data_IF_059075856203
#
_entry.id   IF_059075856203
#
_cell.length_a   1.000
_cell.length_b   1.000
_cell.length_c   1.000
_cell.angle_alpha   90.00
_cell.angle_beta   90.00
_cell.angle_gamma   90.00
#
_symmetry.space_group_name_H-M   'P 1'
#
loop_
_entity.id
_entity.type
_entity.pdbx_description
1 polymer ?
#
# COMPACT_ATOMS: atom_id res chain seq x y z
N UNK A 1 -28.97 -12.43 -1.80
CA UNK A 1 -28.23 -11.32 -1.95
C UNK A 1 -28.17 -10.84 -0.36
N UNK A 2 -27.47 -11.27 0.13
CA UNK A 2 -26.99 -10.91 1.85
C UNK A 2 -26.29 -9.69 2.00
N UNK A 3 -26.50 -8.79 2.55
CA UNK A 3 -26.03 -7.83 2.64
C UNK A 3 -24.87 -7.99 4.36
N UNK A 4 -23.97 -7.83 3.87
CA UNK A 4 -22.73 -8.16 5.04
C UNK A 4 -22.13 -6.42 5.72
N UNK A 5 -23.37 -6.32 6.30
CA UNK A 5 -23.76 -4.96 6.36
C UNK A 5 -22.02 -4.55 7.52
N UNK A 6 -20.90 -3.51 6.84
CA UNK A 6 -19.95 -3.23 7.40
C UNK A 6 -19.98 -3.72 8.93
N UNK A 7 -19.76 -4.54 9.41
CA UNK A 7 -19.81 -4.68 11.34
C UNK A 7 -18.59 -4.18 11.39
N UNK A 8 -17.63 -3.78 10.76
CA UNK A 8 -16.15 -3.32 11.43
C UNK A 8 -16.10 -1.84 11.39
N UNK A 9 -17.32 -1.09 10.50
CA UNK A 9 -17.03 0.71 10.60
C UNK A 9 -17.22 0.93 12.06
N UNK A 10 -18.10 0.02 12.99
CA UNK A 10 -17.97 0.67 14.08
C UNK A 10 -16.62 0.93 15.06
N UNK A 11 -15.90 -0.40 14.79
CA UNK A 11 -15.23 -0.79 15.28
C UNK A 11 -13.37 -0.09 14.86
N UNK A 12 -13.57 0.04 13.62
CA UNK A 12 -12.26 1.18 12.89
C UNK A 12 -12.84 2.29 13.09
N UNK A 13 -13.66 2.90 13.05
CA UNK A 13 -14.35 4.44 13.98
C UNK A 13 -13.95 5.07 15.32
N UNK A 14 -13.98 3.79 16.04
CA UNK A 14 -13.55 3.50 17.42
C UNK A 14 -12.34 3.43 17.85
N UNK A 15 -11.81 3.09 17.19
CA UNK A 15 -10.10 3.25 16.63
C UNK A 15 -9.40 4.00 16.09
N UNK A 16 -9.58 4.78 15.11
CA UNK A 16 -9.58 6.29 14.75
C UNK A 16 -9.43 7.29 15.60
N UNK A 17 -11.04 7.61 16.41
CA UNK A 17 -11.44 8.42 17.44
C UNK A 17 -10.65 8.48 18.53
N UNK A 18 -9.95 6.74 18.78
CA UNK A 18 -8.84 6.77 20.33
C UNK A 18 -7.41 7.31 19.88
N UNK A 19 -7.21 7.61 18.66
CA UNK A 19 -5.99 8.18 18.56
C UNK A 19 -5.12 9.59 18.40
N UNK A 20 -4.42 9.73 19.41
CA UNK A 20 -3.68 11.16 19.68
C UNK A 20 -3.45 12.21 18.03
N UNK A 21 -4.77 12.55 16.87
CA UNK A 21 -4.47 12.45 15.48
C UNK A 21 -3.61 13.95 15.52
N UNK A 22 -3.71 14.29 16.91
CA UNK A 22 -2.83 16.24 16.83
C UNK A 22 -1.47 15.45 17.05
N UNK A 23 -0.73 15.05 18.16
CA UNK A 23 0.53 14.33 18.01
C UNK A 23 0.59 13.53 17.15
N UNK A 24 -0.08 12.81 15.89
CA UNK A 24 0.24 11.85 15.11
C UNK A 24 0.95 12.84 13.85
N UNK A 25 -0.16 13.74 13.78
CA UNK A 25 -0.19 15.20 12.97
C UNK A 25 1.52 15.78 12.67
N UNK A 26 1.69 16.21 13.95
CA UNK A 26 2.98 16.64 14.63
C UNK A 26 4.13 16.03 14.03
N UNK A 27 4.14 14.35 14.39
CA UNK A 27 5.32 13.51 14.07
C UNK A 27 5.60 13.55 12.73
N UNK A 28 4.51 13.30 12.22
CA UNK A 28 4.11 13.45 10.92
C UNK A 28 4.67 14.35 9.63
N UNK A 29 4.47 15.71 9.91
CA UNK A 29 4.98 16.70 9.77
C UNK A 29 6.65 16.85 9.95
N UNK A 30 7.28 16.52 11.09
CA UNK A 30 8.48 16.65 11.70
C UNK A 30 9.46 15.92 10.93
N UNK A 31 8.54 14.76 10.56
CA UNK A 31 9.37 13.38 9.59
C UNK A 31 9.58 13.47 8.32
N UNK A 32 8.97 14.94 7.76
CA UNK A 32 8.84 14.92 6.41
C UNK A 32 8.00 14.33 5.68
N UNK A 33 6.47 14.12 6.18
CA UNK A 33 5.58 13.44 5.73
C UNK A 33 5.82 11.70 5.73
N UNK A 34 6.26 11.46 6.53
CA UNK A 34 6.25 10.16 7.27
C UNK A 34 5.61 9.52 8.84
N UNK A 35 5.18 8.76 8.82
CA UNK A 35 4.72 8.06 10.10
C UNK A 35 4.23 6.86 9.95
N UNK A 36 4.89 5.85 11.30
CA UNK A 36 4.38 4.59 11.63
C UNK A 36 3.51 4.87 13.12
N UNK A 37 2.26 3.94 12.66
CA UNK A 37 1.53 3.29 13.55
C UNK A 37 1.33 2.08 14.19
N UNK A 38 1.81 2.19 15.29
CA UNK A 38 1.71 0.42 15.97
C UNK A 38 0.56 0.33 15.98
N UNK A 39 -0.19 -0.77 16.01
CA UNK A 39 -1.79 -1.56 16.23
C UNK A 39 -2.48 -0.51 15.94
N UNK A 40 -2.14 -0.09 14.71
CA UNK A 40 -3.60 0.98 14.25
C UNK A 40 -4.61 -0.02 13.68
N UNK A 41 -4.65 -1.14 13.20
CA UNK A 41 -6.00 -1.57 12.87
C UNK A 41 -6.45 -2.45 14.14
N UNK A 42 -7.85 -2.08 14.53
CA UNK A 42 -8.46 -3.47 15.21
C UNK A 42 -8.23 -4.36 15.25
N UNK A 43 -8.02 -5.91 15.80
CA UNK A 43 -7.48 -6.83 16.30
C UNK A 43 -7.97 -8.04 15.49
N UNK A 44 -9.75 -7.38 14.93
CA UNK A 44 -10.73 -8.05 14.28
C UNK A 44 -10.32 -8.09 12.97
N UNK A 45 -10.43 -6.44 12.84
CA UNK A 45 -10.07 -6.40 11.25
C UNK A 45 -8.85 -6.87 10.70
N UNK A 46 -7.63 -6.94 11.35
CA UNK A 46 -6.10 -7.25 11.09
C UNK A 46 -6.56 -8.76 10.86
N UNK A 47 -7.45 -9.72 11.60
CA UNK A 47 -7.47 -11.02 11.59
C UNK A 47 -8.30 -11.22 10.19
N UNK A 48 -9.46 -10.41 10.23
CA UNK A 48 -10.28 -10.34 8.72
C UNK A 48 -9.49 -10.56 7.82
N UNK A 49 -8.50 -9.27 7.20
CA UNK A 49 -7.58 -9.36 6.38
C UNK A 49 -6.62 -9.93 6.44
N UNK A 50 -5.99 -11.02 7.50
CA UNK A 50 -4.58 -11.90 7.28
C UNK A 50 -5.96 -13.10 6.18
N UNK A 51 -7.43 -13.22 6.36
CA UNK A 51 -7.88 -14.34 6.48
C UNK A 51 -7.93 -14.29 4.60
N UNK A 52 -8.23 -13.19 4.28
CA UNK A 52 -8.32 -12.47 3.11
C UNK A 52 -7.12 -12.92 2.02
N UNK A 53 -6.03 -12.58 2.90
CA UNK A 53 -4.73 -12.98 2.10
C UNK A 53 -4.77 -14.63 1.55
N UNK A 54 -5.05 -15.47 2.26
CA UNK A 54 -5.41 -17.00 1.70
C UNK A 54 -6.38 -17.19 0.47
N UNK A 55 -7.37 -16.25 0.21
CA UNK A 55 -8.12 -16.42 -0.88
C UNK A 55 -7.27 -15.64 -2.07
N UNK A 56 -6.59 -15.26 -1.50
CA UNK A 56 -5.55 -14.63 -2.72
C UNK A 56 -4.33 -15.29 -3.43
N UNK A 57 -3.87 -15.80 -2.70
CA UNK A 57 -2.65 -16.78 -2.52
C UNK A 57 -2.58 -17.42 -3.90
N UNK A 58 -3.73 -18.12 -4.55
CA UNK A 58 -3.54 -18.09 -5.87
C UNK A 58 -3.43 -17.77 -7.59
N UNK A 59 -3.51 -16.08 -6.71
CA UNK A 59 -3.61 -15.32 -7.88
C UNK A 59 -2.43 -14.42 -7.69
N UNK A 60 -1.10 -14.78 -6.84
CA UNK A 60 0.17 -14.24 -6.73
C UNK A 60 0.98 -14.41 -7.94
N UNK A 61 1.15 -12.77 -9.17
CA UNK A 61 2.31 -13.13 -9.72
C UNK A 61 3.36 -13.14 -9.48
N UNK A 62 4.30 -13.77 -9.52
CA UNK A 62 5.93 -13.92 -9.09
C UNK A 62 6.81 -12.71 -10.24
N UNK A 63 7.30 -11.58 -9.48
CA UNK A 63 8.26 -11.05 -10.60
C UNK A 63 9.28 -10.97 -9.89
N UNK A 64 10.31 -10.77 -11.06
CA UNK A 64 11.75 -10.55 -10.95
C UNK A 64 12.49 -9.42 -11.87
N UNK A 65 12.80 -7.83 -11.39
CA UNK A 65 13.27 -7.31 -11.89
C UNK A 65 15.15 -7.02 -11.64
N UNK A 66 16.15 -7.45 -11.96
CA UNK A 66 17.88 -7.47 -11.40
C UNK A 66 17.57 -6.50 -11.13
N UNK A 67 18.13 -6.06 -10.15
CA UNK A 67 18.77 -5.23 -8.93
C UNK A 67 17.96 -4.16 -8.06
N UNK A 68 16.42 -4.63 -8.80
CA UNK A 68 15.78 -3.99 -8.28
C UNK A 68 14.20 -4.44 -7.00
N UNK A 69 13.59 -5.81 -7.90
CA UNK A 69 12.85 -6.62 -7.23
C UNK A 69 12.58 -7.91 -7.35
N UNK A 70 12.37 -8.40 -6.33
CA UNK A 70 11.88 -10.13 -6.20
C UNK A 70 10.73 -10.41 -5.57
N UNK A 71 9.68 -11.00 -6.00
CA UNK A 71 8.95 -10.57 -4.97
C UNK A 71 7.04 -11.63 -5.48
N UNK A 72 6.34 -11.57 -5.06
CA UNK A 72 4.80 -11.87 -5.18
C UNK A 72 4.31 -10.62 -5.02
N UNK A 73 2.99 -10.54 -6.03
CA UNK A 73 2.45 -9.10 -5.93
C UNK A 73 0.92 -9.75 -6.46
N UNK A 74 -0.39 -9.05 -5.90
CA UNK A 74 -1.82 -9.60 -6.73
C UNK A 74 -2.06 -8.06 -6.26
N UNK A 75 -2.81 -7.56 -7.83
CA UNK A 75 -3.20 -6.10 -8.01
C UNK A 75 -4.82 -5.93 -7.50
N UNK A 76 -5.27 -5.21 -7.28
CA UNK A 76 -6.77 -4.64 -7.02
C UNK A 76 -7.97 -5.28 -7.72
N UNK A 77 -7.40 -5.75 -8.87
CA UNK A 77 -8.35 -7.01 -9.77
C UNK A 77 -8.85 -7.88 -8.99
N UNK A 78 -7.72 -9.01 -9.01
CA UNK A 78 -7.63 -10.25 -7.92
C UNK A 78 -8.66 -9.84 -6.51
N UNK A 79 -7.81 -8.81 -5.63
CA UNK A 79 -8.52 -8.61 -4.38
C UNK A 79 -10.21 -8.25 -4.66
N UNK A 80 -10.33 -7.24 -5.70
CA UNK A 80 -11.72 -7.03 -5.70
C UNK A 80 -13.22 -8.04 -5.45
N UNK A 81 -12.15 -9.16 -6.73
CA UNK A 81 -13.09 -10.90 -6.99
C UNK A 81 -13.06 -11.39 -5.78
N UNK A 82 -12.04 -11.68 -5.05
CA UNK A 82 -11.54 -12.54 -4.32
C UNK A 82 -11.38 -12.34 -2.62
N UNK A 83 -11.04 -10.96 -2.05
CA UNK A 83 -11.17 -10.91 -0.85
C UNK A 83 -11.66 -8.93 -0.55
N UNK A 84 -13.20 -8.93 -0.94
CA UNK A 84 -13.43 -7.68 -1.28
C UNK A 84 -13.53 -6.66 0.23
N UNK A 85 -13.26 -7.44 1.35
CA UNK A 85 -13.10 -6.35 2.53
C UNK A 85 -11.76 -5.60 2.63
N UNK A 86 -11.14 -6.25 1.82
CA UNK A 86 -9.78 -5.41 1.82
C UNK A 86 -10.02 -3.79 1.08
N UNK A 87 -10.80 -4.32 -0.17
CA UNK A 87 -11.62 -2.76 -1.10
C UNK A 87 -12.58 -2.06 -0.32
N UNK A 88 -13.45 -2.60 0.51
CA UNK A 88 -14.37 -1.99 1.75
C UNK A 88 -13.32 -1.15 3.07
N UNK A 89 -12.35 -1.72 3.10
CA UNK A 89 -11.41 -1.04 3.94
C UNK A 89 -10.94 0.06 3.20
N UNK A 90 -10.31 0.16 2.27
CA UNK A 90 -9.61 1.04 1.13
C UNK A 90 -10.51 1.86 0.80
N UNK A 91 -12.01 2.15 0.86
CA UNK A 91 -12.74 2.92 0.64
C UNK A 91 -13.79 3.24 1.78
N UNK A 92 -13.13 3.02 3.29
CA UNK A 92 -13.63 3.56 4.10
C UNK A 92 -13.39 4.98 4.34
N UNK A 93 -15.18 5.58 4.23
CA UNK A 93 -14.86 7.31 4.74
C UNK A 93 -14.40 7.51 5.33
N UNK A 94 -13.78 6.96 6.67
CA UNK A 94 -13.96 7.19 8.25
C UNK A 94 -12.32 6.74 8.06
N UNK A 95 -11.50 5.79 7.29
CA UNK A 95 -10.01 5.98 7.33
C UNK A 95 -10.05 7.13 5.85
N UNK A 96 -10.43 7.46 4.87
CA UNK A 96 -9.90 8.53 3.90
C UNK A 96 -10.41 10.06 4.95
N UNK A 97 -11.42 10.43 6.10
CA UNK A 97 -11.32 11.63 6.84
C UNK A 97 -10.19 11.92 7.54
N UNK A 98 -9.19 10.25 8.33
CA UNK A 98 -8.53 10.21 8.78
C UNK A 98 -7.48 10.60 8.62
N UNK A 99 -7.23 10.55 7.37
CA UNK A 99 -5.91 10.85 6.20
C UNK A 99 -6.01 12.02 5.54
N UNK A 100 -7.22 12.55 5.52
CA UNK A 100 -6.62 13.92 5.11
C UNK A 100 -6.96 14.93 6.31
N UNK A 101 -7.20 14.50 7.62
CA UNK A 101 -6.95 15.41 8.81
C UNK A 101 -5.38 15.15 9.31
N UNK A 102 -5.22 13.74 9.16
CA UNK A 102 -3.19 13.72 9.34
C UNK A 102 -2.53 14.45 8.44
N UNK A 103 -2.57 14.39 7.57
CA UNK A 103 -2.13 14.71 6.32
C UNK A 103 -2.01 16.14 5.69
N UNK A 104 -3.07 16.83 6.35
CA UNK A 104 -3.75 18.15 6.04
C UNK A 104 -3.94 18.27 4.32
N UNK A 105 -3.94 17.13 3.72
CA UNK A 105 -4.46 17.37 1.92
C UNK A 105 -5.78 16.52 1.70
N UNK A 106 -6.04 17.41 0.51
CA UNK A 106 -7.14 16.55 0.01
C UNK A 106 -7.28 15.43 -0.69
N UNK A 107 -7.27 14.38 0.05
CA UNK A 107 -7.15 12.78 -0.37
C UNK A 107 -8.19 12.40 -1.44
N UNK A 108 -8.23 11.86 -2.05
CA UNK A 108 -9.32 10.80 -3.26
C UNK A 108 -8.74 9.36 -3.23
N UNK A 109 -9.36 8.98 -3.20
CA UNK A 109 -9.17 7.78 -4.14
C UNK A 109 -9.00 7.47 -5.44
N UNK A 110 -7.65 6.49 -5.71
CA UNK A 110 -7.38 6.33 -7.09
C UNK A 110 -8.37 5.78 -8.57
N UNK A 111 -7.99 6.32 -9.25
CA UNK A 111 -9.06 5.91 -10.40
C UNK A 111 -9.37 4.20 -10.68
N UNK A 112 -10.38 3.64 -10.97
CA UNK A 112 -11.11 2.55 -10.79
C UNK A 112 -9.71 1.67 -11.65
N UNK A 113 -9.52 2.08 -12.90
CA UNK A 113 -8.32 1.73 -13.91
C UNK A 113 -7.02 1.13 -13.14
N UNK A 114 -6.47 2.10 -12.39
CA UNK A 114 -5.36 2.03 -11.11
C UNK A 114 -5.30 0.46 -10.24
N UNK A 115 -4.10 -0.45 -10.89
CA UNK A 115 -4.18 -1.59 -10.76
C UNK A 115 -3.46 -1.63 -9.19
N UNK A 116 -2.73 -0.46 -9.13
CA UNK A 116 -1.83 -0.63 -7.59
C UNK A 116 -2.67 0.72 -6.20
N UNK A 117 -4.03 0.94 -6.84
CA UNK A 117 -4.86 1.14 -5.57
C UNK A 117 -4.92 0.66 -4.55
N UNK A 118 -4.73 -0.77 -4.69
CA UNK A 118 -4.62 -1.34 -3.31
C UNK A 118 -4.01 -2.75 -4.11
N UNK A 119 -2.90 -2.99 -2.85
CA UNK A 119 -2.12 -4.29 -3.50
C UNK A 119 -1.58 -4.73 -2.64
N UNK A 120 -1.66 -6.34 -2.74
CA UNK A 120 -0.91 -7.30 -1.97
C UNK A 120 0.66 -7.79 -2.22
N UNK A 121 1.85 -7.41 -1.70
CA UNK A 121 3.00 -7.68 -1.88
C UNK A 121 3.56 -8.81 -0.52
N UNK A 122 4.11 -9.82 -1.49
CA UNK A 122 4.40 -11.46 -0.61
C UNK A 122 6.13 -11.23 -1.22
N UNK A 123 6.51 -11.47 0.30
CA UNK A 123 7.72 -12.27 0.49
C UNK A 123 7.97 -13.22 1.37
N UNK A 124 8.37 -14.29 0.22
CA UNK A 124 7.81 -15.81 0.68
C UNK A 124 8.80 -16.98 0.41
N UNK A 125 9.94 -15.90 -0.66
CA UNK A 125 11.04 -17.05 -1.08
C UNK A 125 12.38 -16.07 -0.89
N UNK A 126 13.41 -17.10 -0.59
CA UNK A 126 14.58 -16.29 -0.45
C UNK A 126 15.22 -15.18 -1.46
N UNK A 127 15.41 -14.18 -0.54
CA UNK A 127 15.93 -13.26 -1.22
C UNK A 127 14.63 -12.23 -2.19
N UNK A 128 13.47 -12.51 -1.68
CA UNK A 128 12.27 -11.80 -1.67
C UNK A 128 12.46 -10.25 -1.37
N UNK A 129 12.56 -9.04 -2.36
CA UNK A 129 12.68 -8.01 -1.80
C UNK A 129 12.26 -6.64 -2.79
N UNK A 130 12.39 -5.66 -2.44
CA UNK A 130 12.24 -4.17 -3.18
C UNK A 130 13.17 -3.48 -3.02
N UNK A 131 14.15 -2.97 -4.11
CA UNK A 131 15.61 -2.09 -3.50
C UNK A 131 14.91 -0.59 -3.49
N UNK A 132 16.14 0.30 -3.36
CA UNK A 132 15.62 1.20 -2.91
C UNK A 132 14.93 2.34 -4.21
N UNK A 133 13.84 2.78 -3.77
CA UNK A 133 12.87 3.60 -4.62
C UNK A 133 11.89 4.52 -3.83
N UNK A 134 11.37 5.17 -4.97
CA UNK A 134 10.72 6.01 -4.71
C UNK A 134 8.80 5.57 -5.33
N UNK A 135 7.56 5.90 -4.63
CA UNK A 135 6.56 5.58 -5.24
C UNK A 135 5.85 6.77 -6.10
N UNK A 136 6.54 6.94 -7.04
CA UNK A 136 6.04 8.24 -7.54
C UNK A 136 5.11 8.40 -8.39
N UNK A 137 4.20 9.11 -8.51
CA UNK A 137 3.17 9.58 -8.79
C UNK A 137 2.68 9.77 -10.65
N UNK A 138 2.52 8.86 -11.41
CA UNK A 138 1.61 9.34 -12.49
C UNK A 138 0.90 10.32 -12.78
N UNK A 139 -0.15 10.39 -11.83
CA UNK A 139 -1.30 12.00 -11.67
C UNK A 139 -0.86 13.20 -11.36
N UNK A 140 -1.47 14.20 -11.79
CA UNK A 140 -1.20 15.56 -11.57
C UNK A 140 -1.16 15.77 -10.38
N UNK A 141 -1.73 14.99 -9.19
CA UNK A 141 -1.28 15.18 -8.04
C UNK A 141 -0.81 14.71 -7.09
N UNK A 142 0.10 14.59 -5.96
CA UNK A 142 0.97 13.86 -5.13
C UNK A 142 0.01 12.60 -4.49
N UNK A 143 1.20 11.39 -4.59
CA UNK A 143 1.00 10.25 -4.11
C UNK A 143 0.68 10.07 -2.73
N UNK A 144 -0.17 9.35 -1.92
CA UNK A 144 0.67 9.58 -0.31
C UNK A 144 0.47 7.39 -0.69
N UNK A 145 1.09 6.75 -0.06
CA UNK A 145 1.04 5.38 0.02
C UNK A 145 0.94 5.21 1.69
N UNK A 146 -0.32 4.21 2.01
CA UNK A 146 -0.08 3.48 3.04
C UNK A 146 0.23 2.12 3.51
N UNK A 147 1.41 1.45 4.27
CA UNK A 147 1.58 0.23 3.68
C UNK A 147 0.97 -0.40 5.35
N UNK A 148 -0.16 -1.04 5.18
CA UNK A 148 -0.23 -2.12 6.64
C UNK A 148 0.74 -3.58 6.60
N UNK A 149 0.85 -3.83 7.71
CA UNK A 149 1.57 -5.25 8.13
C UNK A 149 0.61 -6.33 7.97
N UNK A 150 0.35 -7.55 7.95
CA UNK A 150 -0.51 -8.42 7.74
C UNK A 150 0.12 -9.73 7.88
N UNK A 151 1.26 -9.81 7.69
CA UNK A 151 1.95 -11.25 8.20
C UNK A 151 3.11 -10.97 7.96
N UNK A 152 4.05 -11.15 9.13
CA UNK A 152 5.49 -10.55 9.85
C UNK A 152 6.07 -11.85 9.68
N UNK A 153 6.62 -13.18 9.95
CA UNK A 153 7.19 -13.75 10.14
C UNK A 153 8.62 -14.02 9.43
N UNK A 154 9.51 -13.13 9.64
CA UNK A 154 11.04 -12.55 9.00
C UNK A 154 11.74 -11.89 9.15
N UNK A 155 13.17 -11.15 9.03
CA UNK A 155 13.40 -10.37 9.45
C UNK A 155 13.67 -9.50 8.58
N UNK A 156 12.66 -9.27 7.69
CA UNK A 156 12.30 -8.13 6.74
C UNK A 156 12.57 -6.53 7.09
N UNK A 157 12.75 -5.65 6.79
CA UNK A 157 12.48 -4.15 7.38
C UNK A 157 12.10 -3.51 6.17
N UNK A 158 11.53 -2.13 6.42
CA UNK A 158 11.29 -1.53 5.65
C UNK A 158 12.46 -0.23 6.15
N UNK A 159 13.55 -0.59 5.23
CA UNK A 159 14.46 1.21 5.67
C UNK A 159 13.73 2.25 4.25
N UNK A 160 14.19 3.05 4.89
CA UNK A 160 13.82 4.70 4.87
C UNK A 160 14.98 5.75 4.45
N UNK A 161 14.60 6.79 4.11
CA UNK A 161 15.41 7.84 4.01
C UNK A 161 14.80 9.12 4.01
N UNK A 162 14.61 9.90 4.98
CA UNK A 162 14.06 11.10 4.74
C UNK A 162 14.56 12.35 4.31
N UNK A 163 14.03 13.66 3.62
CA UNK A 163 14.40 14.95 3.36
C UNK A 163 15.08 14.30 1.97
N UNK A 164 15.32 13.07 1.39
CA UNK A 164 16.16 12.88 0.20
C UNK A 164 16.02 13.81 -0.70
N UNK A 165 14.99 14.82 -0.91
CA UNK A 165 14.45 15.62 -2.04
C UNK A 165 14.21 17.38 -1.65
N UNK A 166 15.05 17.43 0.00
CA UNK A 166 14.48 19.03 0.21
C UNK A 166 15.87 19.27 0.31
N UNK A 167 15.58 20.21 -0.20
CA UNK A 167 17.50 21.65 -0.59
C UNK A 167 18.08 21.87 0.64
N UNK A 168 19.06 21.70 1.13
CA UNK A 168 20.02 21.86 1.70
C UNK A 168 19.35 20.93 3.21
N UNK A 169 18.40 20.31 3.64
CA UNK A 169 18.32 19.29 4.51
C UNK A 169 19.31 18.09 4.70
N UNK A 170 19.43 17.72 5.68
CA UNK A 170 20.65 16.28 5.80
C UNK A 170 19.29 14.86 6.08
N UNK A 171 19.94 14.24 5.19
CA UNK A 171 19.25 13.11 4.98
C UNK A 171 19.19 12.20 5.78
N UNK A 172 17.86 11.73 6.70
CA UNK A 172 18.09 11.04 8.01
C UNK A 172 17.47 9.64 7.80
N UNK A 173 18.33 8.65 7.62
CA UNK A 173 17.97 7.31 7.90
C UNK A 173 17.22 6.60 8.56
N UNK A 174 16.23 5.80 8.38
CA UNK A 174 15.65 4.85 9.49
C UNK A 174 15.36 2.95 8.99
N UNK A 175 15.12 2.58 10.13
CA UNK A 175 14.61 0.84 9.58
C UNK A 175 13.60 0.81 10.62
N UNK A 176 12.57 -0.23 9.94
CA UNK A 176 11.03 -0.46 11.07
C UNK A 176 10.99 -1.44 10.57
N UNK A 177 10.25 -2.68 11.60
CA UNK A 177 9.74 -3.78 11.34
C UNK A 177 7.82 -3.52 11.52
N UNK A 178 7.03 -3.68 10.30
CA UNK A 178 5.89 -3.21 10.40
C UNK A 178 4.95 -4.75 10.78
N UNK A 179 4.38 -4.51 12.00
CA UNK A 179 3.99 -5.95 12.86
C UNK A 179 2.85 -5.79 12.51
N UNK A 180 2.13 -6.99 12.28
CA UNK A 180 0.58 -7.08 11.89
C UNK A 180 -0.21 -6.29 12.68
N UNK A 181 -0.99 -5.64 11.86
CA UNK A 181 -2.44 -4.35 12.12
C UNK A 181 -1.10 -3.19 11.99
N UNK A 182 0.34 -2.84 12.26
CA UNK A 182 0.70 -1.42 12.19
C UNK A 182 0.58 -0.57 10.44
N UNK A 183 0.29 0.16 10.81
CA UNK A 183 0.49 1.18 9.79
C UNK A 183 1.86 2.27 9.79
N UNK A 184 2.06 2.19 8.15
CA UNK A 184 3.27 3.38 7.77
C UNK A 184 2.14 3.86 6.84
N UNK A 185 2.67 5.33 6.91
CA UNK A 185 1.90 6.48 5.77
C UNK A 185 2.72 7.22 6.02
N UNK A 186 3.10 7.77 4.07
CA UNK A 186 4.18 8.76 3.45
C UNK A 186 3.36 8.92 2.43
N UNK A 187 4.35 10.10 2.01
CA UNK A 187 4.38 10.81 0.65
C UNK A 187 5.04 9.97 -0.54
N UNK A 188 4.23 9.56 -0.95
CA UNK A 188 5.52 8.65 -2.08
C UNK A 188 6.33 9.53 -3.00
N UNK A 189 6.49 10.43 -3.66
CA UNK A 189 6.90 11.18 -4.04
C UNK A 189 8.20 11.67 -3.72
N UNK A 190 8.19 11.71 -2.12
CA UNK A 190 9.89 12.37 -1.68
C UNK A 190 10.23 11.19 -0.43
N UNK A 191 9.55 9.97 0.11
CA UNK A 191 9.77 8.66 1.05
C UNK A 191 10.80 8.06 -0.37
N UNK A 192 12.10 7.86 0.17
CA UNK A 192 13.25 6.83 -0.59
C UNK A 192 13.09 5.38 0.52
N UNK A 193 12.56 4.66 0.12
CA UNK A 193 12.47 3.59 0.70
C UNK A 193 13.27 1.95 0.24
N UNK A 194 12.86 1.01 0.82
CA UNK A 194 13.37 -0.45 0.54
C UNK A 194 12.65 -1.31 1.47
N UNK A 195 12.15 -2.75 1.06
CA UNK A 195 12.07 -3.72 1.76
C UNK A 195 13.13 -4.91 1.29
N UNK A 196 14.26 -5.06 2.60
CA UNK A 196 15.40 -5.87 2.34
C UNK A 196 14.83 -7.13 2.68
N UNK A 197 15.89 -7.89 1.78
CA UNK A 197 15.40 -9.47 1.24
C UNK A 197 15.51 -10.47 2.64
N UNK A 198 14.02 -10.76 2.45
CA UNK A 198 13.76 -12.19 3.15
C UNK A 198 15.01 -13.32 3.09
N UNK A 199 15.10 -14.02 4.42
CA UNK A 199 15.67 -15.37 5.04
C UNK A 199 14.33 -16.73 4.23
N UNK A 200 15.89 -17.60 4.37
CA UNK A 200 14.54 -19.12 4.08
C UNK A 200 13.51 -19.20 4.84
N UNK A 201 12.71 -19.77 4.75
CA UNK A 201 11.66 -20.17 5.35
C UNK A 201 11.08 -18.93 6.26
N UNK A 202 11.15 -17.76 5.51
CA UNK A 202 10.13 -16.46 6.04
C UNK A 202 9.23 -15.93 5.27
N UNK A 203 8.37 -15.91 6.09
CA UNK A 203 7.18 -14.76 5.25
C UNK A 203 6.77 -14.15 5.80
N UNK A 204 6.39 -12.94 4.43
CA UNK A 204 5.98 -11.58 5.17
C UNK A 204 4.75 -10.95 3.77
N UNK A 205 4.37 -10.40 4.61
CA UNK A 205 3.06 -9.93 3.09
C UNK A 205 2.73 -8.92 4.30
N UNK A 206 2.03 -8.04 3.07
CA UNK A 206 1.91 -6.68 3.20
C UNK A 206 1.02 -6.13 2.53
N UNK A 207 0.01 -5.01 2.53
CA UNK A 207 -1.24 -4.46 1.77
C UNK A 207 -0.87 -3.04 1.65
N UNK A 208 -0.38 -2.27 0.54
CA UNK A 208 -0.93 -0.99 0.43
C UNK A 208 -2.00 -0.67 -0.52
N UNK A 209 -2.25 0.72 0.06
CA UNK A 209 -2.93 1.90 -0.25
C UNK A 209 -2.75 2.45 -1.23
N UNK A 210 -3.45 3.33 -2.02
CA UNK A 210 -2.84 4.40 -2.52
C UNK A 210 -3.96 5.34 -2.79
N UNK A 211 -3.53 6.40 -2.06
CA UNK A 211 -4.43 7.93 -2.52
C UNK A 211 -4.08 8.88 -3.01
N UNK A 212 -4.57 9.62 -3.73
CA UNK A 212 -3.73 10.66 -4.97
C UNK A 212 -5.19 12.15 -4.64
N UNK A 213 -4.10 13.39 -4.37
CA UNK A 213 -4.39 14.48 -4.35
C UNK A 213 -5.73 15.00 -5.39
N UNK A 214 -4.95 14.35 -6.86
CA UNK A 214 -5.42 14.59 -8.41
C UNK A 214 -5.30 13.52 -8.93
N UNK A 215 -6.26 13.16 -9.03
CA UNK A 215 -6.42 12.12 -10.19
C UNK A 215 -6.85 11.84 -11.32
N UNK A 216 -6.23 13.05 -11.77
CA UNK A 216 -6.23 13.28 -13.44
C UNK A 216 -5.00 12.84 -13.83
N UNK A 217 -5.10 11.93 -15.08
CA UNK A 217 -3.65 11.41 -15.61
C UNK A 217 -3.64 11.78 -16.79
N UNK A 218 -2.43 12.14 -17.76
CA UNK A 218 -2.23 12.12 -19.19
C UNK A 218 -2.61 10.75 -19.82
N UNK A 219 -3.04 11.01 -20.55
CA UNK A 219 -3.21 9.56 -21.78
C UNK A 219 -1.63 8.09 -21.89
N UNK A 220 -1.17 9.45 -21.85
CA UNK A 220 0.46 8.72 -22.72
C UNK A 220 1.30 8.13 -21.24
N UNK A 221 1.18 8.89 -20.38
CA UNK A 221 1.49 8.38 -18.60
C UNK A 221 0.69 7.31 -18.37
N UNK A 222 -0.12 7.32 -18.15
CA UNK A 222 -1.45 5.74 -18.41
C UNK A 222 -0.78 4.89 -18.51
N UNK A 223 -0.53 4.72 -20.43
CA UNK A 223 -0.02 3.82 -21.23
C UNK A 223 1.48 3.27 -20.29
N UNK A 224 2.51 4.31 -20.16
CA UNK A 224 3.64 4.03 -19.85
C UNK A 224 3.37 3.51 -18.17
N UNK A 225 2.64 3.52 -17.63
CA UNK A 225 2.59 3.38 -16.10
C UNK A 225 1.98 1.47 -15.97
N UNK A 226 0.90 1.57 -16.82
CA UNK A 226 0.69 0.26 -17.27
C UNK A 226 1.26 -0.39 -18.21
N UNK A 227 2.22 -0.37 -18.88
CA UNK A 227 3.33 -0.95 -18.90
C UNK A 227 4.24 -1.27 -18.04
N UNK A 228 4.58 -0.30 -17.43
CA UNK A 228 5.71 -0.88 -16.27
C UNK A 228 4.68 -1.76 -15.17
N UNK A 229 3.52 -1.51 -14.63
CA UNK A 229 2.88 -2.37 -13.68
C UNK A 229 2.56 -3.80 -14.43
N UNK A 230 2.54 -4.05 -15.86
CA UNK A 230 2.49 -5.60 -16.04
C UNK A 230 3.89 -5.67 -16.75
N UNK A 231 5.21 -5.53 -16.77
CA UNK A 231 6.31 -6.19 -16.70
C UNK A 231 6.60 -6.00 -15.23
N UNK A 232 6.39 -5.13 -14.34
CA UNK A 232 7.46 -5.27 -12.92
C UNK A 232 6.77 -5.39 -12.04
N UNK A 233 5.25 -5.72 -11.92
CA UNK A 233 4.26 -6.53 -10.71
C UNK A 233 3.47 -7.28 -11.19
N UNK A 234 2.45 -6.96 -11.66
CA UNK A 234 1.18 -7.82 -11.85
C UNK A 234 1.11 -8.70 -13.16
N UNK A 235 2.00 -8.25 -13.97
CA UNK A 235 1.63 -9.45 -15.43
C UNK A 235 0.57 -8.62 -16.13
N UNK A 236 0.15 -9.07 -17.50
CA UNK A 236 -0.23 -8.90 -18.31
C UNK A 236 -1.91 -8.86 -17.76
N UNK A 237 -2.19 -10.24 -17.48
CA UNK A 237 -3.57 -10.14 -17.59
C UNK A 237 -4.44 -9.49 -16.37
N UNK A 238 -3.30 -8.82 -14.86
CA UNK A 238 -3.88 -8.17 -14.25
C UNK A 238 -3.93 -6.71 -14.47
N UNK A 239 -3.18 -6.45 -15.47
CA UNK A 239 -2.69 -4.78 -15.64
C UNK A 239 -4.02 -4.19 -16.76
N UNK A 240 -4.27 -5.37 -17.61
CA UNK A 240 -5.06 -5.58 -18.95
C UNK A 240 -6.71 -6.16 -18.96
N UNK A 241 -6.79 -6.47 -17.65
CA UNK A 241 -8.54 -7.00 -17.81
C UNK A 241 -9.53 -6.60 -18.29
N UNK A 242 -9.30 -4.94 -18.53
CA UNK A 242 -10.67 -4.77 -18.94
C UNK A 242 -10.83 -4.49 -20.86
N UNK A 243 -9.51 -4.15 -20.97
CA UNK A 243 -9.08 -4.61 -22.59
C UNK A 243 -9.80 -6.57 -23.16
N UNK A 244 -8.93 -7.13 -22.13
CA UNK A 244 -9.77 -8.86 -22.83
C UNK A 244 -10.82 -9.32 -21.88
N UNK A 245 -11.43 -8.42 -20.79
CA UNK A 245 -13.31 -9.01 -21.19
C UNK A 245 -13.91 -7.82 -22.05
N UNK A 246 -14.03 -6.95 -22.30
CA UNK A 246 -14.41 -6.25 -22.96
C UNK A 246 -14.45 -6.82 -24.55
N UNK A 247 -14.81 -8.08 -24.98
CA UNK A 247 -15.02 -8.64 -26.31
C UNK A 247 -15.88 -10.19 -25.97
N UNK A 248 -17.02 -9.65 -25.28
CA UNK A 248 -18.40 -10.16 -25.66
C UNK A 248 -19.48 -9.36 -25.95
#
# INVERSE_FOLDING_TARGET
>A
MSASANRDGPALLSRLNSLNLDGLRDEYARQGAFLYVENFLPAGITAQLIAAVGEVTGSVNRNYLPGHKQGGSVSRHAIDTRAPVIAELYRSAALLEWLQRLTGERLQLSPPGDPHAYALYFYTRPGDHIGWHYDTSYYAGRRYTLLLGLIDDSSCRLDYQLHTRETGASVVSGSIKIAPGGLVVFNGDTLRHRITPSLPGETRVSLTFEYVTDPRMHPWWRLISNMKDAFGYFGFRQVFHRFLSGRE
#
